data_IF_024179825313
#
_entry.id   IF_024179825313
#
_cell.length_a   1.000
_cell.length_b   1.000
_cell.length_c   1.000
_cell.angle_alpha   90.00
_cell.angle_beta   90.00
_cell.angle_gamma   90.00
#
_symmetry.space_group_name_H-M   'P 1'
#
loop_
_entity.id
_entity.type
_entity.pdbx_description
1 polymer ?
#
# COMPACT_ATOMS: atom_id res chain seq x y z
N UNK A 1 21.79 10.90 -4.70
CA UNK A 1 20.80 10.40 -5.18
C UNK A 1 19.79 9.82 -4.38
N UNK A 2 18.44 10.81 -3.77
CA UNK A 2 17.42 10.27 -3.26
C UNK A 2 16.68 9.23 -3.18
N UNK A 3 16.50 8.58 -1.89
CA UNK A 3 15.49 7.17 -2.17
C UNK A 3 14.37 7.90 -2.85
N UNK A 4 13.76 8.98 -2.36
CA UNK A 4 12.74 9.52 -3.41
C UNK A 4 12.66 9.49 -4.97
N UNK A 5 14.41 10.11 -5.56
CA UNK A 5 14.03 9.61 -6.64
C UNK A 5 14.11 8.44 -7.42
N UNK A 6 14.04 7.18 -6.65
CA UNK A 6 13.82 5.67 -7.11
C UNK A 6 12.49 5.45 -7.14
N UNK A 7 11.67 6.37 -5.86
CA UNK A 7 9.86 6.42 -6.59
C UNK A 7 9.32 6.36 -7.37
N UNK A 8 9.98 7.67 -8.02
CA UNK A 8 9.55 8.26 -9.51
C UNK A 8 10.64 7.30 -10.49
N UNK A 9 11.25 6.61 -10.59
CA UNK A 9 12.30 5.83 -11.40
C UNK A 9 11.67 4.61 -11.97
N UNK A 10 10.19 3.98 -10.91
CA UNK A 10 9.74 3.16 -10.90
C UNK A 10 8.18 3.15 -11.32
N UNK A 11 8.08 4.73 -11.62
CA UNK A 11 7.01 4.83 -12.16
C UNK A 11 7.09 5.50 -13.52
N UNK A 12 7.11 4.41 -14.67
CA UNK A 12 6.33 5.48 -15.82
C UNK A 12 5.28 5.23 -16.23
N UNK A 13 4.87 6.77 -16.00
CA UNK A 13 3.23 7.04 -15.85
C UNK A 13 2.18 6.68 -17.30
N UNK A 14 3.14 6.54 -18.61
CA UNK A 14 2.63 6.30 -19.21
C UNK A 14 1.88 5.00 -19.52
N UNK A 15 3.01 4.13 -19.04
CA UNK A 15 3.14 2.76 -18.67
C UNK A 15 1.95 2.06 -17.39
N UNK A 16 2.10 2.81 -16.34
CA UNK A 16 1.33 2.95 -15.57
C UNK A 16 -0.48 2.84 -15.63
N UNK A 17 -0.35 3.81 -16.67
CA UNK A 17 -1.90 4.17 -17.53
C UNK A 17 -2.53 2.62 -17.86
N UNK A 18 -1.55 2.05 -19.06
CA UNK A 18 -1.68 1.26 -20.07
C UNK A 18 -2.13 -0.21 -19.11
N UNK A 19 -1.42 -0.48 -17.82
CA UNK A 19 -1.66 -1.65 -17.25
C UNK A 19 -2.72 -1.08 -15.56
N UNK A 20 -3.20 -0.03 -15.38
CA UNK A 20 -4.34 -0.33 -14.44
C UNK A 20 -5.63 -0.95 -14.40
N UNK A 21 -5.75 -1.84 -13.69
CA UNK A 21 -6.59 -2.74 -12.96
C UNK A 21 -7.42 -1.93 -12.04
N UNK A 22 -9.08 -2.64 -11.48
CA UNK A 22 -9.51 -2.17 -10.63
C UNK A 22 -8.79 -3.10 -9.62
N UNK A 23 -9.00 -2.49 -8.45
CA UNK A 23 -8.56 -3.22 -7.06
C UNK A 23 -9.83 -4.13 -6.60
N UNK A 24 -9.69 -4.88 -5.92
CA UNK A 24 -11.12 -5.82 -5.17
C UNK A 24 -12.18 -5.16 -4.90
N UNK A 25 -12.98 -5.18 -4.86
CA UNK A 25 -14.50 -4.13 -4.43
C UNK A 25 -14.32 -4.47 -2.87
N UNK A 26 -14.10 -5.68 -2.02
CA UNK A 26 -13.72 -5.51 -0.53
C UNK A 26 -12.58 -4.86 0.15
N UNK A 27 -11.15 -4.66 -1.22
CA UNK A 27 -9.94 -4.22 -0.25
C UNK A 27 -10.07 -2.64 0.77
N UNK A 28 -11.24 -1.77 0.02
CA UNK A 28 -11.38 -0.31 0.92
C UNK A 28 -12.01 -0.80 2.49
N UNK A 29 -12.86 -1.48 2.54
CA UNK A 29 -13.56 -2.24 3.61
C UNK A 29 -12.71 -2.85 4.31
N UNK A 30 -11.88 -3.83 3.91
CA UNK A 30 -10.85 -4.61 4.70
C UNK A 30 -9.82 -4.39 5.30
N UNK A 31 -8.89 -3.02 4.31
CA UNK A 31 -8.78 -2.18 4.73
C UNK A 31 -8.86 -1.29 6.12
N UNK A 32 -9.66 -0.83 6.17
CA UNK A 32 -10.54 0.31 6.72
C UNK A 32 -10.86 -0.67 8.08
N UNK A 33 -11.01 -1.83 8.12
CA UNK A 33 -11.48 -2.62 9.58
C UNK A 33 -10.15 -3.20 10.02
N UNK A 34 -9.18 -3.19 9.10
CA UNK A 34 -7.77 -3.96 9.68
C UNK A 34 -7.14 -2.67 10.21
N UNK A 35 -7.16 -1.40 9.86
CA UNK A 35 -7.00 -0.01 10.36
C UNK A 35 -7.21 0.26 11.82
N UNK A 36 -8.60 0.21 11.55
CA UNK A 36 -9.84 0.87 12.70
C UNK A 36 -9.36 -0.50 13.90
N UNK A 37 -9.47 -1.62 13.71
CA UNK A 37 -9.27 -2.54 14.88
C UNK A 37 -7.85 -2.70 14.81
N UNK A 38 -6.87 -2.57 14.48
CA UNK A 38 -5.38 -2.63 14.93
C UNK A 38 -5.27 -4.05 14.59
N UNK A 39 -5.28 -4.27 13.87
CA UNK A 39 -4.61 -5.78 13.42
C UNK A 39 -4.35 -5.81 11.75
N UNK A 40 -3.40 -6.50 11.04
CA UNK A 40 -2.61 -7.07 10.24
C UNK A 40 -3.45 -7.08 8.56
N UNK A 41 -3.52 -7.17 7.58
CA UNK A 41 -3.97 -7.05 6.54
C UNK A 41 -3.13 -8.80 5.68
N UNK A 42 -3.97 -9.15 4.95
CA UNK A 42 -3.19 -10.08 4.62
C UNK A 42 -3.93 -10.52 3.20
N UNK A 43 -2.87 -10.86 1.98
CA UNK A 43 -3.58 -10.91 0.53
C UNK A 43 -2.29 -11.54 -0.43
N UNK A 44 -2.93 -11.56 -1.44
CA UNK A 44 -2.19 -12.22 -2.65
C UNK A 44 -1.44 -11.13 -3.71
N UNK A 45 -0.19 -10.80 -3.70
CA UNK A 45 0.56 -9.76 -4.49
C UNK A 45 1.31 -10.28 -5.80
N UNK A 46 0.65 -9.80 -7.16
CA UNK A 46 1.11 -9.75 -8.35
C UNK A 46 2.38 -9.24 -8.51
N UNK A 47 3.39 -9.44 -8.93
CA UNK A 47 4.76 -9.22 -9.33
C UNK A 47 4.38 -8.62 -10.88
N UNK A 48 5.14 -7.59 -11.12
CA UNK A 48 5.03 -7.14 -12.80
C UNK A 48 5.49 -8.65 -13.30
N UNK A 49 6.66 -9.17 -13.00
CA UNK A 49 6.26 -10.43 -13.91
C UNK A 49 5.59 -11.87 -13.94
N UNK A 50 4.68 -11.31 -12.95
CA UNK A 50 3.09 -12.65 -13.11
C UNK A 50 2.83 -13.03 -11.48
N UNK A 51 4.10 -13.48 -11.15
CA UNK A 51 3.94 -14.36 -10.61
C UNK A 51 3.36 -13.61 -9.12
N UNK A 52 2.87 -14.22 -8.21
CA UNK A 52 1.77 -13.98 -7.23
C UNK A 52 2.94 -14.21 -6.00
N UNK A 53 2.04 -13.72 -4.84
CA UNK A 53 3.42 -13.77 -3.45
C UNK A 53 2.48 -13.63 -2.38
N UNK A 54 2.19 -14.40 -0.84
CA UNK A 54 1.46 -13.91 -0.15
C UNK A 54 2.46 -12.55 0.48
N UNK A 55 1.24 -12.12 1.35
CA UNK A 55 1.90 -10.68 2.00
C UNK A 55 1.13 -10.84 3.31
N UNK A 56 1.79 -10.41 4.67
CA UNK A 56 1.23 -9.91 5.73
C UNK A 56 1.78 -8.88 5.87
N UNK A 57 0.55 -7.63 5.70
CA UNK A 57 0.89 -6.77 6.32
C UNK A 57 0.47 -5.95 7.65
N UNK A 58 1.01 -4.94 7.82
CA UNK A 58 0.58 -3.46 8.92
C UNK A 58 -0.09 -2.44 8.03
N UNK A 59 -0.96 -2.59 7.75
CA UNK A 59 -1.71 -1.31 7.04
C UNK A 59 -1.64 0.34 7.42
N UNK A 60 -0.86 1.11 7.21
CA UNK A 60 -0.62 2.26 7.84
C UNK A 60 -1.78 3.71 6.72
N UNK A 61 -1.87 3.70 5.88
CA UNK A 61 -2.34 4.09 5.15
C UNK A 61 -2.81 4.17 3.47
N UNK A 62 -3.48 4.97 2.69
CA UNK A 62 -3.81 5.28 1.20
C UNK A 62 -2.80 6.14 1.10
N UNK A 63 -2.38 6.12 -0.09
CA UNK A 63 -2.04 7.05 -1.41
C UNK A 63 -2.59 6.70 -2.51
N UNK A 64 -3.04 8.22 -2.43
CA UNK A 64 -4.31 8.17 -3.68
C UNK A 64 -3.37 8.91 -4.84
N UNK A 65 -2.89 7.95 -5.73
CA UNK A 65 -2.63 8.84 -6.89
C UNK A 65 -2.68 8.35 -8.44
N UNK A 66 -3.55 9.23 -9.10
CA UNK A 66 -4.22 8.60 -10.47
C UNK A 66 -3.44 8.46 -11.77
N UNK A 67 -3.08 7.24 -12.22
CA UNK A 67 -4.28 6.35 -11.87
C UNK A 67 -4.77 5.67 -11.20
N UNK A 68 -3.51 5.14 -10.16
CA UNK A 68 -3.39 3.87 -9.06
C UNK A 68 -3.27 4.36 -7.63
N UNK A 69 -4.20 3.82 -6.69
CA UNK A 69 -3.90 3.92 -5.45
C UNK A 69 -3.24 2.52 -4.71
N UNK A 70 -1.96 3.25 -4.01
CA UNK A 70 -1.48 2.25 -3.41
C UNK A 70 -1.85 1.43 -1.56
N UNK A 71 -1.95 1.05 -1.14
CA UNK A 71 -1.67 0.30 0.52
C UNK A 71 -0.08 1.05 0.69
N UNK A 72 -0.38 1.99 1.32
CA UNK A 72 1.43 1.99 2.37
C UNK A 72 1.17 1.75 3.46
N UNK A 73 2.14 0.56 3.73
CA UNK A 73 2.14 -0.17 4.66
C UNK A 73 4.04 -0.56 5.71
N UNK A 74 3.99 -1.66 6.16
CA UNK A 74 5.25 -2.29 6.75
C UNK A 74 4.65 -4.08 6.50
N UNK A 75 6.17 -4.47 5.60
CA UNK A 75 5.98 -6.34 5.41
C UNK A 75 6.44 -6.82 6.17
N UNK A 76 5.15 -7.35 7.11
CA UNK A 76 5.97 -8.47 8.85
C UNK A 76 6.60 -9.59 7.87
N UNK A 77 6.99 -9.92 7.26
CA UNK A 77 7.58 -11.19 6.83
C UNK A 77 9.04 -10.27 5.98
N UNK A 78 8.74 -9.20 5.56
CA UNK A 78 10.49 -8.28 5.61
C UNK A 78 11.01 -7.48 6.49
N UNK A 79 9.99 -6.98 7.13
CA UNK A 79 10.07 -6.03 8.38
C UNK A 79 10.65 -4.74 7.90
N UNK A 80 10.17 -4.39 6.85
CA UNK A 80 10.59 -3.20 5.91
C UNK A 80 9.36 -2.41 5.63
N UNK A 81 9.53 -0.96 5.87
CA UNK A 81 8.42 0.37 4.66
C UNK A 81 7.83 -0.58 3.13
N UNK A 82 6.70 -0.90 2.71
CA UNK A 82 6.30 -0.89 1.53
C UNK A 82 5.13 -0.73 0.81
N UNK A 83 5.42 -0.01 -0.23
CA UNK A 83 3.61 0.73 -0.78
C UNK A 83 3.38 -0.67 -2.26
N UNK A 84 1.73 -1.18 -1.75
CA UNK A 84 1.52 -2.19 -2.70
C UNK A 84 0.23 -1.66 -3.50
N UNK A 85 0.28 -1.60 -5.15
CA UNK A 85 -0.67 -1.25 -5.75
C UNK A 85 -1.77 -1.87 -5.61
N UNK A 86 -2.70 -1.14 -5.30
CA UNK A 86 -4.40 -2.13 -5.30
C UNK A 86 -5.01 -2.79 -6.00
N UNK A 87 -4.27 -2.30 -7.68
CA UNK A 87 -5.15 -3.08 -8.48
C UNK A 87 -4.17 -4.40 -8.99
N UNK A 88 -3.39 -5.04 -8.15
CA UNK A 88 -2.43 -5.93 -7.85
C UNK A 88 -2.69 -6.77 -6.70
N UNK A 89 -3.58 -6.47 -5.84
CA UNK A 89 -4.43 -6.99 -4.75
C UNK A 89 -5.32 -8.37 -5.18
N UNK A 90 -5.08 -9.49 -4.62
CA UNK A 90 -6.30 -10.41 -4.29
C UNK A 90 -6.05 -11.53 -3.00
N UNK A 91 -7.11 -11.30 -3.41
CA UNK A 91 -8.35 -12.34 -2.25
C UNK A 91 -7.57 -11.90 -0.82
N UNK A 92 -8.12 -10.35 -0.68
CA UNK A 92 -7.21 -9.78 0.96
C UNK A 92 -8.33 -10.45 1.54
N UNK A 93 -7.52 -10.29 2.95
CA UNK A 93 -8.44 -10.82 4.32
C UNK A 93 -7.90 -10.21 5.73
N UNK A 94 -8.36 -10.21 6.16
CA UNK A 94 -7.70 -9.54 8.01
C UNK A 94 -7.13 -11.17 8.58
N UNK A 95 -5.51 -10.57 9.13
CA UNK A 95 -4.93 -11.00 9.91
C UNK A 95 -5.20 -10.79 11.20
N UNK A 96 -6.08 -11.30 12.19
CA UNK A 96 -6.05 -10.85 13.80
C UNK A 96 -4.91 -11.36 14.30
N UNK A 97 -4.13 -12.07 14.34
CA UNK A 97 -2.64 -12.11 14.92
C UNK A 97 -1.95 -11.88 14.42
N UNK A 98 -1.90 -10.84 13.67
CA UNK A 98 -0.54 -9.73 13.08
C UNK A 98 -1.30 -8.12 14.12
N UNK A 99 -0.81 -8.26 14.90
CA UNK A 99 -0.88 -6.59 15.55
C UNK A 99 -0.54 -5.45 15.03
N UNK A 100 -1.43 -4.15 14.83
CA UNK A 100 -0.48 -3.14 14.11
C UNK A 100 -0.98 -2.00 14.73
N UNK A 101 -0.45 -0.78 15.17
CA UNK A 101 -0.19 0.27 15.76
C UNK A 101 -0.20 0.88 14.75
N UNK A 102 -0.92 2.54 14.15
CA UNK A 102 -0.54 3.19 12.93
C UNK A 102 0.93 3.99 13.85
N UNK A 103 2.05 4.15 12.36
CA UNK A 103 3.53 4.89 13.05
C UNK A 103 3.38 5.56 11.92
N UNK A 104 2.83 7.06 12.23
CA UNK A 104 3.16 8.36 11.01
C UNK A 104 4.46 8.55 10.50
N UNK A 105 6.11 8.30 11.44
CA UNK A 105 7.06 8.03 10.85
C UNK A 105 7.10 7.02 9.82
N UNK A 106 6.77 5.74 9.80
CA UNK A 106 6.89 4.97 8.37
C UNK A 106 6.01 5.56 7.15
N UNK A 107 4.55 6.19 7.59
CA UNK A 107 4.11 6.87 6.33
C UNK A 107 5.23 7.65 5.94
N UNK A 108 5.50 8.84 6.65
CA UNK A 108 5.95 9.95 6.29
C UNK A 108 7.50 9.36 5.71
N UNK A 109 8.43 8.37 5.62
CA UNK A 109 9.59 7.38 4.94
C UNK A 109 8.79 6.76 3.55
N UNK A 110 7.74 6.65 3.50
CA UNK A 110 7.45 6.03 2.04
C UNK A 110 6.51 6.97 1.54
N UNK A 111 6.24 8.32 1.76
CA UNK A 111 5.50 9.67 1.05
C UNK A 111 6.71 10.18 0.20
N UNK A 112 5.97 10.64 -1.12
CA UNK A 112 6.76 10.82 -2.17
C UNK A 112 6.76 12.70 -1.94
N UNK A 113 7.26 13.34 -2.01
CA UNK A 113 7.74 14.87 -1.91
C UNK A 113 6.37 15.45 -1.15
N UNK A 114 6.71 15.99 0.31
CA UNK A 114 5.21 16.23 1.32
C UNK A 114 4.79 17.63 0.58
N UNK A 115 5.52 18.57 -0.33
CA UNK A 115 4.83 19.39 -0.38
C UNK A 115 3.93 19.57 -1.60
N UNK A 116 3.41 17.79 -2.18
CA UNK A 116 2.68 17.34 -3.05
C UNK A 116 1.99 16.56 -2.53
N UNK A 117 1.92 16.11 -1.49
CA UNK A 117 1.40 14.78 -0.73
C UNK A 117 1.09 15.29 1.03
N UNK A 118 -0.43 16.21 1.08
CA UNK A 118 -0.69 15.94 2.65
C UNK A 118 -1.67 14.78 3.03
N UNK A 119 -1.42 14.37 4.44
CA UNK A 119 -1.90 13.08 5.16
C UNK A 119 -3.80 13.89 5.11
N UNK A 120 -4.54 12.96 4.18
CA UNK A 120 -6.26 13.19 4.42
C UNK A 120 -6.22 13.12 6.23
N UNK A 121 -6.43 14.34 7.02
CA UNK A 121 -6.90 14.68 8.45
C UNK A 121 -7.93 14.49 8.18
N UNK A 122 -8.89 13.33 9.34
CA UNK A 122 -10.11 13.88 9.66
C UNK A 122 -10.63 15.10 9.91
N UNK A 123 -11.78 15.62 9.90
CA UNK A 123 -12.00 16.83 10.78
C UNK A 123 -12.24 17.29 12.32
#
# INVERSE_FOLDING_TARGET
MSRADRLMDLVDVPRVREGAGAPPPELLRLFERAFTGGVGLGFAYVHREGHATMRRVEPHGLLVEPPVWYVVARDVDKGEPRTFRMDRIARPRLLPEVQFRPDPALVDAQLPDRERWRPLTAP
#
